data_IF_377507328998
#
_entry.id   IF_377507328998
#
_cell.length_a   1.000
_cell.length_b   1.000
_cell.length_c   1.000
_cell.angle_alpha   90.00
_cell.angle_beta   90.00
_cell.angle_gamma   90.00
#
_symmetry.space_group_name_H-M   'P 1'
#
loop_
_entity.id
_entity.type
_entity.pdbx_description
1 polymer ?
#
# COMPACT_ATOMS: atom_id res chain seq x y z
N UNK A 1 -14.23 16.79 23.98
CA UNK A 1 -13.71 15.10 22.92
C UNK A 1 -14.72 15.05 22.07
N UNK A 2 -13.76 15.13 20.77
CA UNK A 2 -14.75 15.17 19.41
C UNK A 2 -15.32 13.70 19.49
N UNK A 3 -16.67 13.34 18.40
CA UNK A 3 -17.18 12.33 18.78
C UNK A 3 -16.77 11.59 17.54
N UNK A 4 -15.88 12.10 16.88
CA UNK A 4 -15.36 11.21 15.39
C UNK A 4 -13.66 11.89 15.57
N UNK A 5 -13.00 11.31 15.11
CA UNK A 5 -11.73 11.71 14.39
C UNK A 5 -11.55 11.29 13.15
N UNK A 6 -10.56 11.51 11.94
CA UNK A 6 -10.19 11.85 10.92
C UNK A 6 -8.55 10.94 10.80
N UNK A 7 -8.30 10.48 10.01
CA UNK A 7 -7.01 9.68 9.16
C UNK A 7 -7.32 9.97 7.82
N UNK A 8 -6.04 10.07 7.16
CA UNK A 8 -5.90 10.12 5.88
C UNK A 8 -4.32 9.47 5.53
N UNK A 9 -4.64 8.22 4.63
CA UNK A 9 -3.51 7.29 4.19
C UNK A 9 -2.77 7.16 3.21
N UNK A 10 -2.33 7.08 2.57
CA UNK A 10 -1.83 7.39 1.19
C UNK A 10 -1.77 5.91 0.92
N UNK A 11 -2.54 6.00 -1.10
CA UNK A 11 -2.46 4.76 -1.39
C UNK A 11 -1.49 4.38 -1.56
N UNK A 12 -0.64 2.68 -2.09
CA UNK A 12 0.46 2.48 -2.17
C UNK A 12 0.54 1.10 -3.25
N UNK A 13 1.61 1.51 -4.21
CA UNK A 13 1.57 0.86 -4.95
C UNK A 13 2.83 0.06 -4.55
N UNK A 14 2.96 -1.73 -4.97
CA UNK A 14 4.39 -2.38 -4.50
C UNK A 14 4.75 -2.49 -5.96
N UNK A 15 6.14 -2.15 -6.29
CA UNK A 15 7.01 -2.21 -7.06
C UNK A 15 7.87 -3.37 -7.32
N UNK A 16 7.92 -4.27 -6.80
CA UNK A 16 8.59 -5.30 -6.00
C UNK A 16 8.84 -5.97 -4.43
N UNK A 17 8.99 -7.15 -4.02
CA UNK A 17 8.45 -7.38 -2.95
C UNK A 17 9.20 -9.06 -3.09
N UNK A 18 9.50 -9.68 -1.74
CA UNK A 18 9.87 -10.55 -0.90
C UNK A 18 8.77 -11.19 0.10
N UNK A 19 8.18 -12.78 0.38
CA UNK A 19 7.76 -12.82 1.01
C UNK A 19 8.41 -13.05 2.36
N UNK A 20 8.41 -13.13 3.64
CA UNK A 20 9.08 -13.26 4.51
C UNK A 20 7.60 -13.81 5.58
N UNK A 21 7.99 -14.92 6.26
CA UNK A 21 7.15 -15.88 7.41
C UNK A 21 7.90 -15.97 8.23
N UNK A 22 7.44 -15.14 9.37
CA UNK A 22 7.76 -15.10 10.90
C UNK A 22 7.02 -15.95 11.62
N UNK A 23 7.37 -16.12 13.00
CA UNK A 23 6.82 -17.19 13.96
C UNK A 23 5.31 -16.24 14.51
N UNK A 24 5.20 -15.27 14.29
CA UNK A 24 4.69 -13.73 14.75
C UNK A 24 4.14 -13.41 13.59
N UNK A 25 2.72 -13.06 13.45
CA UNK A 25 2.38 -11.93 12.33
C UNK A 25 3.02 -10.78 12.18
N UNK A 26 3.58 -9.71 13.23
CA UNK A 26 4.56 -8.75 13.85
C UNK A 26 5.45 -9.12 13.00
N UNK A 27 6.59 -10.07 13.03
CA UNK A 27 7.40 -10.15 12.53
C UNK A 27 7.71 -10.47 11.16
N UNK A 28 6.11 -10.95 10.58
CA UNK A 28 5.72 -11.49 9.21
C UNK A 28 5.94 -10.54 8.39
N UNK A 29 6.27 -10.46 7.05
CA UNK A 29 5.98 -8.97 6.13
C UNK A 29 6.82 -9.36 4.90
N UNK A 30 7.53 -8.41 4.20
CA UNK A 30 8.11 -8.57 3.55
C UNK A 30 9.49 -7.43 3.34
N UNK A 31 9.88 -7.36 2.29
CA UNK A 31 11.22 -6.77 1.84
C UNK A 31 10.62 -6.45 0.41
N UNK A 32 11.49 -5.17 0.02
CA UNK A 32 10.85 -4.37 -1.59
C UNK A 32 10.72 -3.06 -1.64
N UNK A 33 10.06 -2.48 -2.70
CA UNK A 33 9.91 -1.16 -2.78
C UNK A 33 8.73 -0.68 -3.44
N UNK A 34 8.02 0.40 -3.20
CA UNK A 34 6.91 1.15 -3.52
C UNK A 34 6.75 2.63 -3.30
N UNK A 35 5.49 3.08 -4.04
CA UNK A 35 5.28 4.23 -3.99
C UNK A 35 4.23 5.05 -2.99
N UNK A 36 3.85 5.82 -2.46
CA UNK A 36 3.17 5.90 -1.10
C UNK A 36 2.46 7.32 -2.33
N UNK A 37 1.05 7.63 -2.70
CA UNK A 37 0.23 7.90 -3.61
C UNK A 37 -0.38 9.36 -2.68
N UNK A 38 -0.75 10.10 -3.54
CA UNK A 38 -1.54 11.53 -2.89
C UNK A 38 -3.08 11.00 -3.00
N UNK A 39 -3.26 10.33 -3.84
CA UNK A 39 -4.44 9.48 -3.79
C UNK A 39 -4.40 8.65 -2.89
N UNK A 40 -5.35 8.17 -1.72
CA UNK A 40 -5.48 7.96 -0.32
C UNK A 40 -6.94 7.21 -0.02
N UNK A 41 -6.88 6.82 0.98
CA UNK A 41 -8.21 6.52 2.28
C UNK A 41 -7.92 7.62 2.71
N UNK A 42 -9.07 8.07 3.05
CA UNK A 42 -9.64 9.31 4.03
C UNK A 42 -10.39 8.39 5.13
N UNK A 43 -10.42 8.47 6.04
CA UNK A 43 -11.04 7.22 7.31
C UNK A 43 -11.40 8.39 8.25
N UNK A 44 -12.75 7.88 8.49
CA UNK A 44 -13.48 8.24 9.76
C UNK A 44 -14.26 7.60 10.87
N UNK A 45 -13.55 7.62 12.16
CA UNK A 45 -13.82 6.87 13.05
C UNK A 45 -14.71 7.73 14.10
N UNK A 46 -16.35 7.44 14.13
CA UNK A 46 -17.33 8.01 15.15
C UNK A 46 -17.70 6.75 16.04
N UNK A 47 -17.65 6.89 17.56
CA UNK A 47 -18.30 6.45 18.39
C UNK A 47 -19.66 5.83 17.75
N UNK A 48 -19.76 4.39 18.39
CA UNK A 48 -21.18 3.85 18.33
C UNK A 48 -20.98 2.48 19.48
N UNK A 49 -22.44 2.18 19.30
CA UNK A 49 -23.21 0.65 20.10
C UNK A 49 -22.96 -0.67 19.20
N UNK A 50 -22.00 -0.11 17.98
CA UNK A 50 -22.28 -1.48 16.82
C UNK A 50 -21.02 -1.08 16.30
N UNK A 51 -20.36 -1.96 15.77
CA UNK A 51 -19.14 -2.00 14.56
C UNK A 51 -20.16 -1.64 12.72
N UNK A 52 -19.76 -0.84 12.45
CA UNK A 52 -20.23 -0.95 11.30
C UNK A 52 -19.24 -0.41 10.34
N UNK A 53 -19.10 -0.96 9.04
CA UNK A 53 -18.06 -0.84 8.02
C UNK A 53 -18.29 0.11 7.23
N UNK A 54 -18.21 1.08 6.35
CA UNK A 54 -18.71 1.72 4.84
C UNK A 54 -17.55 2.19 4.15
N UNK A 55 -17.28 1.63 2.97
CA UNK A 55 -16.17 2.61 1.99
C UNK A 55 -17.12 2.89 0.59
N UNK A 56 -16.69 4.68 0.48
CA UNK A 56 -17.28 5.18 -0.46
C UNK A 56 -19.07 4.97 -0.22
N UNK A 57 -19.42 4.92 0.87
CA UNK A 57 -20.87 5.06 1.46
C UNK A 57 -21.99 3.29 1.10
N UNK A 58 -20.92 2.00 0.90
CA UNK A 58 -21.45 0.73 0.91
C UNK A 58 -20.98 0.32 1.91
N UNK A 59 -21.46 -0.29 2.59
CA UNK A 59 -21.37 -1.58 3.38
C UNK A 59 -20.74 -2.34 3.11
N UNK A 60 -19.56 -2.91 3.95
CA UNK A 60 -18.10 -3.59 3.73
C UNK A 60 -17.87 -4.72 5.16
N UNK A 61 -17.24 -5.84 4.66
CA UNK A 61 -17.02 -6.47 5.49
C UNK A 61 -15.25 -6.35 5.27
N UNK A 62 -14.27 -6.05 6.12
CA UNK A 62 -13.16 -5.89 6.27
C UNK A 62 -12.23 -6.94 7.12
N UNK A 63 -11.94 -7.58 7.40
CA UNK A 63 -11.31 -8.63 8.40
C UNK A 63 -10.02 -7.68 9.22
N UNK A 64 -9.19 -6.87 8.13
CA UNK A 64 -8.50 -6.10 8.77
C UNK A 64 -8.98 -5.13 10.14
N UNK A 65 -9.51 -4.36 9.15
CA UNK A 65 -10.61 -3.26 10.24
C UNK A 65 -11.21 -3.70 11.90
N UNK A 66 -11.47 -5.30 11.24
CA UNK A 66 -12.56 -5.71 12.33
C UNK A 66 -11.30 -6.44 13.38
N UNK A 67 -10.58 -6.18 12.78
CA UNK A 67 -8.99 -6.66 14.09
C UNK A 67 -8.95 -5.71 14.88
N UNK A 68 -8.12 -4.66 14.00
CA UNK A 68 -7.37 -3.38 14.38
C UNK A 68 -9.03 -2.84 15.27
N UNK A 69 -9.65 -3.00 15.43
CA UNK A 69 -10.51 -2.35 16.75
C UNK A 69 -10.85 -3.77 17.88
N UNK A 70 -11.23 -4.64 17.47
CA UNK A 70 -10.81 -5.71 18.25
C UNK A 70 -9.67 -6.04 18.94
N UNK A 71 -7.91 -5.70 18.59
CA UNK A 71 -6.85 -5.19 19.39
C UNK A 71 -6.84 -4.06 20.38
N UNK A 72 -7.93 -2.90 19.58
CA UNK A 72 -8.10 -1.65 20.30
C UNK A 72 -9.50 -1.77 21.58
N UNK A 73 -9.95 -2.87 21.66
CA UNK A 73 -11.14 -3.24 22.32
C UNK A 73 -12.15 -2.37 21.87
N UNK A 74 -12.73 -1.59 20.99
CA UNK A 74 -13.30 -0.60 20.64
C UNK A 74 -14.39 -0.99 19.84
N UNK A 75 -15.64 -0.51 20.16
CA UNK A 75 -16.73 -0.53 18.99
C UNK A 75 -17.08 1.02 18.32
N UNK A 76 -16.91 0.67 17.11
CA UNK A 76 -16.88 1.98 16.32
C UNK A 76 -17.89 1.72 15.34
N UNK A 77 -18.34 3.02 14.34
CA UNK A 77 -18.57 3.17 13.05
C UNK A 77 -17.63 3.79 12.40
N UNK A 78 -16.63 2.93 11.06
CA UNK A 78 -15.62 3.28 10.62
C UNK A 78 -16.26 3.79 9.04
N UNK A 79 -16.34 5.25 8.61
CA UNK A 79 -16.47 5.53 7.10
C UNK A 79 -15.04 6.09 6.35
N UNK A 80 -15.10 5.25 5.74
CA UNK A 80 -14.12 5.55 3.96
C UNK A 80 -14.68 5.68 3.25
N UNK A 81 -13.30 6.85 2.38
CA UNK A 81 -13.58 7.75 1.03
C UNK A 81 -12.28 7.38 0.24
N UNK A 82 -12.37 7.03 -0.73
CA UNK A 82 -11.14 6.41 -1.82
C UNK A 82 -11.43 6.87 -3.01
N UNK A 83 -10.52 7.66 -4.42
CA UNK A 83 -10.72 7.66 -5.49
C UNK A 83 -9.97 6.35 -5.88
N UNK A 84 -9.63 5.33 -5.09
CA UNK A 84 -8.53 3.98 -5.34
C UNK A 84 -9.75 2.91 -5.34
N UNK A 85 -9.65 1.96 -6.72
CA UNK A 85 -10.28 0.81 -6.42
C UNK A 85 -9.65 -0.49 -5.56
N UNK A 86 -10.45 -0.91 -4.98
CA UNK A 86 -10.33 -2.23 -4.16
C UNK A 86 -9.94 -3.24 -5.06
N UNK A 87 -8.86 -4.06 -4.29
CA UNK A 87 -8.48 -5.34 -5.23
C UNK A 87 -7.13 -4.80 -5.88
N UNK A 88 -7.14 -3.65 -6.46
CA UNK A 88 -5.73 -3.46 -7.51
C UNK A 88 -4.63 -2.89 -7.45
N UNK A 89 -4.31 -3.24 -6.10
CA UNK A 89 -2.70 -2.95 -5.85
C UNK A 89 -2.39 -1.74 -5.17
N UNK A 90 -3.52 -1.28 -4.79
CA UNK A 90 -2.88 0.21 -3.64
C UNK A 90 -3.26 0.41 -2.75
N UNK A 91 -3.27 -0.98 -2.07
CA UNK A 91 -2.96 -1.18 -0.35
C UNK A 91 -4.17 -0.45 0.42
N UNK A 92 -5.61 -0.64 0.09
CA UNK A 92 -6.61 0.16 -0.08
C UNK A 92 -7.01 -0.59 1.67
N UNK A 93 -7.19 -1.81 2.08
CA UNK A 93 -6.82 -2.64 3.21
C UNK A 93 -6.07 -2.02 4.00
N UNK A 94 -4.82 -1.98 3.71
CA UNK A 94 -3.77 -1.57 4.69
C UNK A 94 -4.14 -0.06 5.19
N UNK A 95 -4.51 0.85 4.30
CA UNK A 95 -5.02 1.85 4.03
C UNK A 95 -6.17 2.29 5.79
N UNK A 96 -7.40 1.03 5.18
CA UNK A 96 -8.58 1.00 5.85
C UNK A 96 -7.82 1.26 7.84
N UNK A 97 -7.06 -0.16 7.44
CA UNK A 97 -6.39 -1.02 8.77
C UNK A 97 -5.70 0.39 9.84
N UNK A 98 -4.79 1.09 8.85
CA UNK A 98 -4.10 2.07 9.88
C UNK A 98 -4.94 3.63 9.99
N UNK A 99 -5.54 4.06 8.93
CA UNK A 99 -6.58 4.84 9.40
C UNK A 99 -7.64 4.90 10.48
N UNK A 100 -7.99 3.51 10.63
CA UNK A 100 -8.93 2.95 11.64
C UNK A 100 -8.07 3.38 12.69
N UNK A 101 -6.55 2.66 12.71
CA UNK A 101 -6.05 2.46 14.13
C UNK A 101 -5.90 3.80 14.55
N UNK A 102 -5.47 4.87 13.91
CA UNK A 102 -4.98 6.13 14.17
C UNK A 102 -6.10 6.80 14.81
N UNK A 103 -6.91 6.71 13.62
CA UNK A 103 -8.68 7.79 14.20
C UNK A 103 -9.20 6.72 15.24
N UNK A 104 -8.96 6.13 15.63
CA UNK A 104 -9.84 5.06 17.27
C UNK A 104 -9.19 5.94 17.85
N UNK A 105 -7.54 5.70 18.15
CA UNK A 105 -6.49 5.92 19.07
C UNK A 105 -7.03 7.36 19.41
N UNK A 106 -6.96 8.61 18.45
CA UNK A 106 -7.47 9.57 18.83
C UNK A 106 -8.86 9.88 19.04
N UNK A 107 -10.37 9.04 18.58
CA UNK A 107 -11.46 9.49 18.93
C UNK A 107 -11.66 8.89 20.90
N UNK A 108 -11.18 7.61 20.70
CA UNK A 108 -11.31 7.08 22.06
C UNK A 108 -10.32 7.37 23.36
N UNK A 109 -9.08 8.25 23.00
CA UNK A 109 -7.89 8.58 23.55
C UNK A 109 -7.22 7.38 24.24
N UNK A 110 -7.21 6.55 23.85
CA UNK A 110 -6.40 4.97 24.11
C UNK A 110 -4.39 5.57 24.45
N UNK A 111 -3.83 6.62 23.71
CA UNK A 111 -2.81 7.55 24.44
C UNK A 111 -1.90 6.48 23.49
N UNK A 112 -1.86 5.43 22.48
CA UNK A 112 -0.82 4.69 21.93
C UNK A 112 0.21 5.67 21.01
N UNK A 113 1.33 5.51 21.01
CA UNK A 113 2.09 6.04 20.09
C UNK A 113 2.19 5.20 18.74
N UNK A 114 2.57 6.58 17.59
CA UNK A 114 2.48 6.20 16.04
C UNK A 114 3.16 4.75 16.00
N UNK A 115 4.27 3.81 15.94
CA UNK A 115 4.62 2.87 15.88
C UNK A 115 3.53 1.83 16.60
N UNK A 116 2.89 2.00 17.70
CA UNK A 116 2.20 0.98 18.07
C UNK A 116 0.86 0.41 17.23
N UNK A 117 0.73 1.75 16.76
CA UNK A 117 -0.79 1.78 16.01
C UNK A 117 -0.34 1.49 14.71
N UNK A 118 0.61 1.23 14.22
CA UNK A 118 0.93 1.02 12.91
C UNK A 118 1.83 -0.78 13.05
N UNK A 119 2.14 -1.19 14.33
CA UNK A 119 2.26 -2.23 14.47
C UNK A 119 0.80 -3.01 14.70
N UNK A 120 -0.08 -2.58 15.33
CA UNK A 120 -1.80 -2.98 15.53
C UNK A 120 -2.29 -3.44 14.22
N UNK A 121 -2.18 -1.89 13.54
CA UNK A 121 -2.34 -2.62 12.03
C UNK A 121 -1.66 -3.06 10.89
N UNK A 122 -0.24 -3.52 10.72
CA UNK A 122 0.02 -4.48 10.09
C UNK A 122 -0.03 -5.62 10.71
N UNK A 123 -0.24 -5.70 12.04
CA UNK A 123 -0.38 -7.17 12.74
C UNK A 123 -1.73 -7.67 12.16
N UNK A 124 -2.92 -6.69 11.82
CA UNK A 124 -3.73 -7.12 11.48
C UNK A 124 -4.36 -7.59 9.82
N UNK A 125 -3.67 -6.88 9.34
CA UNK A 125 -3.32 -7.05 7.50
C UNK A 125 -2.67 -8.29 7.36
N UNK A 126 -1.66 -8.82 8.27
CA UNK A 126 -1.45 -10.24 7.60
C UNK A 126 -1.77 -11.22 8.56
N UNK A 127 -2.50 -10.92 9.55
CA UNK A 127 -3.48 -11.85 10.05
C UNK A 127 -5.04 -12.68 9.26
N UNK A 128 -5.09 -11.52 8.62
CA UNK A 128 -6.17 -11.51 7.71
C UNK A 128 -5.91 -12.15 6.11
N UNK A 129 -4.83 -11.77 5.89
CA UNK A 129 -3.79 -12.79 4.69
C UNK A 129 -4.09 -11.25 3.38
N UNK A 130 -4.46 -10.14 4.08
CA UNK A 130 -4.63 -8.89 3.06
C UNK A 130 -3.68 -8.32 2.59
N UNK A 131 -2.58 -8.53 3.44
CA UNK A 131 -0.96 -7.85 3.23
C UNK A 131 0.24 -7.81 3.70
N UNK A 132 1.13 -7.50 3.55
CA UNK A 132 2.68 -7.66 3.86
C UNK A 132 3.45 -6.78 4.02
N UNK A 133 3.01 -5.53 3.58
CA UNK A 133 3.94 -4.24 3.71
C UNK A 133 3.30 -3.07 3.14
N UNK A 134 1.92 -2.93 2.88
CA UNK A 134 1.69 -2.16 2.59
C UNK A 134 1.14 -0.87 3.78
N UNK A 135 0.72 -1.22 5.01
CA UNK A 135 0.77 -0.46 6.34
C UNK A 135 1.96 0.49 6.81
N UNK A 136 3.55 -0.56 6.94
CA UNK A 136 4.53 0.17 7.07
C UNK A 136 5.22 1.19 5.83
N UNK A 137 4.68 0.75 4.68
CA UNK A 137 5.03 1.91 3.29
C UNK A 137 4.36 2.98 3.52
N UNK A 138 3.33 2.70 3.80
CA UNK A 138 2.04 3.81 3.54
C UNK A 138 2.04 4.94 5.08
N UNK A 139 2.87 4.01 6.11
CA UNK A 139 2.89 5.00 7.82
C UNK A 139 3.84 5.79 7.23
N UNK A 140 5.19 4.87 6.44
CA UNK A 140 6.33 5.59 6.13
C UNK A 140 6.40 7.08 4.85
N UNK A 141 5.50 6.90 4.09
CA UNK A 141 5.23 7.93 2.79
C UNK A 141 6.33 7.85 1.84
N UNK A 142 6.08 8.40 0.76
CA UNK A 142 7.10 8.63 -0.08
C UNK A 142 7.20 7.39 -1.10
N UNK A 143 8.74 6.69 -1.17
CA UNK A 143 9.50 5.74 -1.58
C UNK A 143 9.64 5.06 -1.07
N UNK A 144 9.04 4.48 -0.37
CA UNK A 144 9.45 3.31 0.99
C UNK A 144 10.43 2.37 0.41
N UNK A 145 11.40 2.07 0.94
CA UNK A 145 12.69 0.63 0.66
C UNK A 145 12.35 -0.35 2.24
N UNK A 146 11.54 -1.40 1.99
CA UNK A 146 11.60 -2.36 3.41
C UNK A 146 12.67 -3.06 3.04
N UNK A 147 13.63 -2.86 3.74
CA UNK A 147 15.32 -3.35 3.72
C UNK A 147 14.64 -4.80 4.99
N UNK A 148 14.40 -4.46 5.78
CA UNK A 148 13.66 -5.95 6.97
C UNK A 148 12.57 -6.14 6.60
N UNK A 149 11.74 -7.41 7.04
CA UNK A 149 10.64 -7.27 6.61
C UNK A 149 10.15 -7.20 8.69
N UNK A 150 8.54 -6.90 8.11
CA UNK A 150 7.66 -7.18 9.56
C UNK A 150 7.21 -5.94 9.85
N UNK A 151 6.84 -5.81 11.31
CA UNK A 151 6.28 -3.99 12.00
C UNK A 151 7.46 -3.44 12.11
N UNK A 152 6.90 -2.17 12.65
CA UNK A 152 7.84 -1.58 13.00
C UNK A 152 8.98 -2.04 14.23
N UNK A 153 8.61 -2.71 14.67
CA UNK A 153 9.62 -3.33 15.89
C UNK A 153 10.71 -4.45 15.37
N UNK A 154 10.52 -4.72 14.03
CA UNK A 154 11.09 -6.03 13.41
C UNK A 154 11.82 -5.61 12.28
N UNK A 155 11.03 -4.68 11.37
CA UNK A 155 11.75 -4.02 10.05
C UNK A 155 12.43 -2.84 10.46
N UNK A 156 13.06 -2.28 9.03
CA UNK A 156 14.16 -1.40 8.71
C UNK A 156 13.72 -0.85 7.13
N UNK A 157 13.15 0.82 7.50
CA UNK A 157 12.97 1.43 6.32
C UNK A 157 13.56 2.26 5.75
N UNK A 158 14.46 2.38 4.74
CA UNK A 158 14.80 3.72 4.03
C UNK A 158 13.95 4.16 2.62
N UNK A 159 14.59 4.36 1.87
CA UNK A 159 13.75 5.68 1.15
C UNK A 159 14.72 5.55 -0.07
N UNK A 160 13.92 6.03 -1.22
CA UNK A 160 14.62 6.83 -2.13
C UNK A 160 13.96 8.76 -1.93
N UNK A 161 15.15 9.39 -2.17
CA UNK A 161 14.65 10.85 -1.67
C UNK A 161 14.04 11.21 -3.09
N UNK A 162 13.15 11.09 -3.23
CA UNK A 162 11.90 11.74 -4.97
C UNK A 162 11.23 12.01 -4.62
N UNK A 163 10.86 12.86 -5.55
CA UNK A 163 9.60 13.28 -5.57
C UNK A 163 9.30 13.46 -7.01
N UNK A 164 7.87 12.79 -7.61
CA UNK A 164 6.92 12.79 -8.63
C UNK A 164 5.90 13.03 -9.14
N UNK A 165 5.80 13.44 -10.30
CA UNK A 165 4.21 13.06 -10.60
C UNK A 165 4.06 12.05 -11.10
N UNK A 166 2.86 11.06 -10.89
CA UNK A 166 2.60 9.78 -11.11
C UNK A 166 1.49 9.75 -11.98
N UNK A 167 1.29 8.74 -12.57
CA UNK A 167 -0.19 8.55 -13.73
C UNK A 167 -0.03 6.92 -13.17
N UNK A 168 -1.58 6.82 -13.69
CA UNK A 168 -2.05 5.27 -13.54
C UNK A 168 -3.15 4.84 -14.00
N UNK A 169 -3.21 3.98 -14.26
CA UNK A 169 -4.15 3.15 -15.07
C UNK A 169 -4.45 1.69 -14.59
N UNK A 170 -5.70 1.34 -14.63
CA UNK A 170 -6.37 0.04 -13.93
C UNK A 170 -7.18 -0.76 -15.05
N UNK A 171 -6.48 -1.37 -15.32
CA UNK A 171 -7.23 -2.62 -16.08
C UNK A 171 -8.22 -3.87 -15.67
N UNK A 172 -7.91 -4.08 -14.55
CA UNK A 172 -8.22 -5.34 -13.57
C UNK A 172 -7.95 -5.92 -12.29
N UNK A 173 -8.53 -6.61 -11.56
CA UNK A 173 -7.62 -6.81 -10.29
C UNK A 173 -6.76 -8.05 -10.14
N UNK A 174 -6.38 -8.36 -9.10
CA UNK A 174 -5.40 -9.92 -9.05
C UNK A 174 -5.65 -9.92 -7.49
N UNK A 175 -5.84 -11.44 -7.04
CA UNK A 175 -6.16 -11.71 -6.27
C UNK A 175 -4.34 -11.74 -4.97
N UNK A 176 -4.56 -10.82 -3.79
CA UNK A 176 -3.11 -10.81 -3.12
C UNK A 176 -2.99 -12.22 -2.69
N UNK A 177 -4.11 -13.18 -2.16
CA UNK A 177 -3.63 -14.30 -1.21
C UNK A 177 -3.67 -15.35 -1.92
N UNK A 178 -3.79 -15.06 -3.49
CA UNK A 178 -3.78 -16.33 -4.39
C UNK A 178 -1.58 -16.18 -4.64
N UNK A 179 -1.27 -15.22 -4.83
CA UNK A 179 0.15 -14.97 -5.27
C UNK A 179 0.90 -15.01 -3.91
N UNK A 180 0.57 -14.50 -2.86
CA UNK A 180 1.60 -14.36 -1.39
C UNK A 180 1.40 -16.57 -1.02
N UNK A 181 0.17 -16.64 -0.92
CA UNK A 181 -0.04 -17.91 -0.31
C UNK A 181 0.52 -19.52 -0.94
N UNK A 182 1.17 -18.98 -2.58
CA UNK A 182 1.20 -20.24 -3.22
C UNK A 182 2.92 -20.36 -3.09
N UNK A 183 3.98 -20.91 -4.15
CA UNK A 183 5.59 -21.08 -3.70
C UNK A 183 5.84 -19.44 -4.10
N UNK A 184 6.54 -19.13 -3.08
CA UNK A 184 7.28 -17.81 -3.36
C UNK A 184 8.68 -17.85 -3.16
N UNK A 185 9.40 -19.27 -3.55
CA UNK A 185 10.66 -18.90 -3.72
C UNK A 185 11.48 -18.11 -5.01
N UNK A 186 10.65 -18.42 -6.09
CA UNK A 186 10.87 -17.52 -7.31
C UNK A 186 10.51 -16.29 -7.21
N UNK A 187 9.56 -15.95 -6.44
CA UNK A 187 9.05 -14.35 -6.76
C UNK A 187 9.98 -13.31 -5.52
N UNK A 188 10.16 -14.41 -4.42
CA UNK A 188 11.06 -14.02 -3.29
C UNK A 188 12.89 -13.99 -3.86
N UNK A 189 13.36 -14.53 -4.55
CA UNK A 189 14.45 -14.51 -5.27
C UNK A 189 14.53 -13.62 -6.22
N UNK A 190 13.46 -12.84 -7.08
CA UNK A 190 13.71 -11.99 -7.77
C UNK A 190 13.30 -10.27 -6.72
N UNK A 191 12.55 -10.68 -5.43
CA UNK A 191 12.50 -9.70 -5.00
C UNK A 191 13.76 -9.10 -4.50
N UNK A 192 14.50 -9.95 -3.55
CA UNK A 192 15.49 -9.76 -3.29
C UNK A 192 16.78 -9.39 -4.66
N UNK A 193 16.99 -9.65 -5.81
CA UNK A 193 17.60 -9.27 -6.61
C UNK A 193 17.16 -7.12 -7.32
N UNK A 194 15.82 -7.23 -7.22
CA UNK A 194 15.63 -6.06 -7.28
C UNK A 194 15.91 -5.26 -6.03
N UNK A 195 15.57 -5.43 -5.22
CA UNK A 195 16.10 -4.89 -4.12
C UNK A 195 17.40 -4.57 -3.85
N UNK A 196 18.17 -5.49 -4.54
CA UNK A 196 19.99 -5.52 -3.80
C UNK A 196 19.95 -4.34 -5.58
N UNK A 197 19.87 -4.31 -6.47
CA UNK A 197 19.69 -3.40 -7.54
C UNK A 197 19.12 -1.74 -7.00
N UNK A 198 18.28 -1.87 -6.23
CA UNK A 198 17.62 -0.39 -5.94
C UNK A 198 18.80 0.00 -4.79
N UNK A 199 19.33 -0.34 -3.87
CA UNK A 199 19.86 -0.21 -2.94
C UNK A 199 21.08 0.10 -3.61
N UNK A 200 21.63 0.09 -4.36
CA UNK A 200 22.93 0.19 -5.13
C UNK A 200 22.48 1.50 -5.75
N UNK A 201 22.03 2.10 -6.39
CA UNK A 201 21.27 3.47 -6.88
C UNK A 201 19.80 3.80 -6.60
N UNK A 202 19.49 4.53 -5.69
CA UNK A 202 18.04 4.82 -4.99
C UNK A 202 18.10 6.09 -5.62
N UNK A 203 17.23 5.44 -7.29
CA UNK A 203 16.95 6.37 -7.80
C UNK A 203 15.21 6.17 -8.47
N UNK A 204 14.40 6.64 -8.73
CA UNK A 204 13.03 6.32 -9.43
C UNK A 204 13.21 5.88 -10.57
N UNK A 205 14.01 5.77 -11.50
CA UNK A 205 15.01 5.32 -12.79
C UNK A 205 14.74 3.78 -12.14
N UNK A 206 15.95 3.51 -11.44
CA UNK A 206 16.38 2.08 -11.33
C UNK A 206 15.02 1.29 -10.51
N UNK A 207 14.10 2.20 -9.91
CA UNK A 207 13.52 1.56 -9.30
C UNK A 207 12.09 0.65 -10.49
N UNK A 208 11.87 1.75 -11.19
CA UNK A 208 11.14 1.46 -12.26
C UNK A 208 11.28 0.57 -13.31
N UNK A 209 12.58 0.13 -13.42
CA UNK A 209 13.53 -0.79 -14.36
C UNK A 209 13.54 -2.11 -12.87
N UNK A 210 13.73 -1.98 -11.76
CA UNK A 210 13.63 -3.36 -11.16
C UNK A 210 12.08 -3.63 -10.78
N UNK A 211 11.15 -2.95 -11.12
CA UNK A 211 10.08 -3.16 -11.18
C UNK A 211 9.25 -4.13 -12.13
N UNK A 212 9.66 -3.44 -13.40
CA UNK A 212 9.45 -4.29 -14.90
C UNK A 212 10.06 -5.57 -14.79
N UNK A 213 11.39 -5.42 -14.35
CA UNK A 213 12.03 -7.18 -13.72
C UNK A 213 11.79 -7.84 -12.97
N UNK A 214 11.24 -7.45 -12.01
CA UNK A 214 10.46 -8.03 -10.87
C UNK A 214 8.87 -9.03 -11.29
N UNK A 215 8.23 -7.73 -12.08
CA UNK A 215 6.95 -9.06 -12.59
C UNK A 215 6.99 -9.60 -13.87
N UNK A 216 8.13 -9.59 -14.48
CA UNK A 216 9.02 -10.40 -15.46
C UNK A 216 9.26 -12.04 -14.92
N UNK A 217 10.10 -11.51 -13.80
CA UNK A 217 10.80 -13.01 -13.24
C UNK A 217 9.55 -13.56 -12.44
N UNK A 218 8.56 -12.76 -11.61
CA UNK A 218 7.68 -13.32 -10.66
C UNK A 218 6.14 -13.55 -11.85
N UNK A 219 6.61 -13.54 -12.96
CA UNK A 219 5.63 -14.33 -13.51
C UNK A 219 3.73 -13.85 -13.42
N UNK A 220 4.17 -12.22 -12.80
CA UNK A 220 2.67 -11.72 -12.76
C UNK A 220 2.17 -10.90 -13.92
N UNK A 221 3.37 -10.28 -14.64
CA UNK A 221 3.25 -8.95 -15.85
C UNK A 221 2.11 -10.24 -16.80
N UNK A 222 0.89 -9.57 -17.02
CA UNK A 222 -0.08 -10.04 -17.83
C UNK A 222 0.41 -9.12 -19.34
N UNK A 223 -0.16 -10.04 -20.14
CA UNK A 223 -0.24 -9.48 -21.55
C UNK A 223 -0.88 -8.08 -21.86
N UNK A 224 -1.79 -7.58 -20.77
CA UNK A 224 -2.41 -6.29 -21.28
C UNK A 224 -1.79 -5.50 -20.68
N UNK A 225 -1.20 -5.45 -19.55
CA UNK A 225 -0.60 -4.20 -18.47
C UNK A 225 1.29 -4.59 -19.66
N UNK A 226 1.61 -5.66 -20.09
CA UNK A 226 2.92 -5.57 -20.78
C UNK A 226 2.47 -4.64 -21.93
N UNK A 227 1.28 -4.68 -22.62
CA UNK A 227 1.40 -3.50 -23.55
C UNK A 227 1.11 -2.20 -23.30
N UNK A 228 0.32 -2.14 -22.71
CA UNK A 228 0.73 -0.42 -22.37
C UNK A 228 1.44 -0.26 -21.52
N UNK A 229 2.48 -0.72 -20.64
CA UNK A 229 4.41 -0.55 -20.44
C UNK A 229 5.01 -0.03 -21.92
N UNK A 230 4.77 -1.24 -22.32
CA UNK A 230 5.19 -1.00 -24.53
C UNK A 230 4.88 0.35 -25.12
N UNK A 231 3.45 0.40 -24.96
CA UNK A 231 3.02 1.90 -25.75
C UNK A 231 3.91 3.35 -24.72
N UNK A 232 3.89 3.00 -23.27
CA UNK A 232 4.41 4.04 -22.60
C UNK A 232 6.08 4.38 -23.47
N UNK A 233 6.76 2.89 -22.75
CA UNK A 233 7.96 3.11 -23.43
C UNK A 233 8.56 3.73 -25.21
N UNK A 234 7.26 3.27 -25.94
CA UNK A 234 7.46 3.75 -27.60
C UNK A 234 7.63 5.11 -26.96
N UNK A 235 6.52 5.63 -26.51
CA UNK A 235 6.37 7.69 -26.22
C UNK A 235 7.37 7.95 -25.49
N UNK A 236 8.26 7.25 -25.02
CA UNK A 236 9.66 7.91 -24.86
C UNK A 236 9.52 8.46 -22.54
N UNK A 237 8.58 7.40 -22.36
CA UNK A 237 7.79 7.28 -20.98
C UNK A 237 8.64 6.50 -20.20
N UNK A 238 8.72 6.13 -18.81
CA UNK A 238 9.02 5.04 -18.21
C UNK A 238 7.55 4.52 -16.92
N UNK A 239 7.06 3.38 -17.39
CA UNK A 239 6.13 2.56 -17.05
C UNK A 239 6.17 0.98 -15.88
N UNK A 240 5.40 0.80 -15.21
CA UNK A 240 5.73 -0.31 -14.66
C UNK A 240 4.32 -1.12 -14.17
N UNK A 241 4.34 -2.19 -14.01
CA UNK A 241 3.19 -2.46 -13.31
C UNK A 241 3.10 -2.21 -11.92
N UNK A 242 1.67 -2.28 -11.30
CA UNK A 242 1.90 -2.23 -9.63
C UNK A 242 1.28 -3.99 -9.13
N UNK A 243 2.61 -4.39 -7.89
CA UNK A 243 2.37 -5.80 -7.61
C UNK A 243 0.47 -5.99 -7.52
N UNK A 244 0.50 -6.81 -7.35
CA UNK A 244 -1.05 -7.56 -7.03
C UNK A 244 -2.32 -6.63 -7.80
N UNK A 245 -2.44 -5.96 -8.45
CA UNK A 245 -3.17 -5.94 -9.40
C UNK A 245 -3.15 -5.42 -11.34
N UNK A 246 -4.06 -5.33 -11.76
CA UNK A 246 -3.83 -5.24 -13.50
C UNK A 246 -3.66 -3.60 -13.73
N UNK A 247 -2.72 -3.06 -12.82
CA UNK A 247 -2.87 -1.65 -12.70
C UNK A 247 -1.40 -1.39 -13.06
N UNK A 248 -1.32 0.08 -14.21
CA UNK A 248 0.01 0.23 -14.47
C UNK A 248 0.05 1.85 -14.23
N UNK A 249 1.36 2.02 -13.84
CA UNK A 249 1.75 3.20 -13.08
C UNK A 249 3.23 3.75 -14.26
N UNK A 250 2.94 5.15 -14.51
CA UNK A 250 4.18 5.66 -15.00
C UNK A 250 4.54 6.99 -14.27
N UNK A 251 6.26 7.24 -13.83
CA UNK A 251 6.63 8.34 -13.90
C UNK A 251 6.01 9.99 -14.87
N UNK A 252 5.96 11.05 -14.15
CA UNK A 252 5.53 12.12 -15.05
C UNK A 252 4.32 11.83 -16.24
N UNK A 253 4.39 12.31 -16.91
CA UNK A 253 3.50 11.93 -18.16
C UNK A 253 3.14 10.53 -19.38
N UNK A 254 3.90 9.52 -19.07
CA UNK A 254 3.96 8.97 -19.61
C UNK A 254 2.72 7.82 -20.23
N UNK A 255 1.82 7.76 -19.24
CA UNK A 255 0.87 7.43 -19.97
C UNK A 255 -0.15 8.37 -20.63
N UNK A 256 -0.50 9.25 -20.31
CA UNK A 256 -1.10 10.39 -21.36
C UNK A 256 -0.37 10.69 -22.78
N UNK A 257 1.05 10.44 -22.75
CA UNK A 257 1.79 10.92 -23.96
C UNK A 257 1.54 9.49 -24.61
N UNK A 258 1.65 8.63 -23.52
CA UNK A 258 1.53 7.25 -25.03
C UNK A 258 -0.26 7.18 -25.23
N UNK A 259 -1.49 8.06 -24.73
CA UNK A 259 -2.34 7.89 -25.28
C UNK A 259 -3.68 7.33 -24.39
N UNK A 260 -3.27 7.20 -23.54
CA UNK A 260 -3.87 6.50 -22.23
C UNK A 260 -5.02 7.26 -21.14
N UNK A 261 -6.01 7.59 -21.04
CA UNK A 261 -6.71 8.26 -19.93
C UNK A 261 -6.08 8.14 -18.47
N UNK A 262 -5.87 8.54 -18.30
CA UNK A 262 -4.68 7.78 -16.90
C UNK A 262 -4.88 8.73 -16.05
N UNK A 263 -5.55 8.55 -14.71
CA UNK A 263 -5.81 8.88 -13.34
C UNK A 263 -4.28 9.96 -12.98
N UNK A 264 -4.11 10.83 -12.47
CA UNK A 264 -3.47 11.58 -12.03
C UNK A 264 -2.94 11.99 -10.60
N UNK A 265 -1.93 11.73 -10.10
CA UNK A 265 -1.43 12.18 -8.52
C UNK A 265 -0.04 12.43 -8.44
N UNK A 266 0.41 12.34 -7.50
CA UNK A 266 1.95 12.17 -6.99
C UNK A 266 2.40 11.38 -5.74
N UNK A 267 3.62 11.65 -5.88
CA UNK A 267 4.48 10.80 -4.66
C UNK A 267 4.24 11.72 -3.52
N UNK A 268 3.65 10.97 -2.34
CA UNK A 268 2.82 11.69 -1.12
C UNK A 268 3.87 11.17 0.06
N UNK A 269 4.97 12.26 0.29
CA UNK A 269 5.99 11.89 1.47
C UNK A 269 5.54 12.28 2.94
N UNK A 270 4.59 12.90 3.45
CA UNK A 270 4.26 12.79 4.92
C UNK A 270 3.84 11.49 5.88
N UNK A 271 3.49 10.53 4.72
CA UNK A 271 2.64 9.37 5.03
C UNK A 271 1.35 9.21 6.27
N UNK A 272 1.03 8.61 6.51
CA UNK A 272 0.08 8.62 7.20
C UNK A 272 -0.27 9.32 8.63
N UNK A 273 -1.53 10.16 8.66
CA UNK A 273 -1.59 11.15 9.87
C UNK A 273 -3.01 11.34 10.23
N UNK A 274 -2.97 11.66 11.16
CA UNK A 274 -4.58 12.62 11.85
C UNK A 274 -4.63 13.64 10.66
N UNK A 275 -6.01 13.70 10.31
CA UNK A 275 -6.32 15.11 10.10
C UNK A 275 -7.45 16.64 10.87
N UNK A 276 -7.01 17.06 11.25
CA UNK A 276 -7.71 18.28 12.24
C UNK A 276 -9.19 18.28 11.14
N UNK A 277 -10.22 18.76 12.52
CA UNK A 277 -11.66 18.99 11.34
C UNK A 277 -11.28 20.00 10.86
N UNK A 278 -11.76 20.41 9.29
CA UNK A 278 -11.48 21.84 8.65
C UNK A 278 -12.53 22.90 8.94
#
# INVERSE_FOLDING_TARGET
>A
MSDEAHAFVPGHITGFFTVDRGDDPIETGSRGGGLALSDGVSVTVSRSVETEITLNGDDIEMEAVERVLDALRTTATVTAETPLPLGSGFGVSGGLALGTALAANAVFGHGLSYNELVTIAHGAEVQAGSGLGDVVAQARGGVPLRLEPGGPQFNYLDAIPARSRVEYVTLGELSTADVVGGDTETLTAAGERALSTVVKEPKLSTFMQAARQFSREADLLTPEVKTVIDDVAEAGGDAAMAMLGETVVALGTGLSDAGYDATVCAIYPPGATIEDEG
#
